data_IF_905411873633
#
_entry.id   IF_905411873633
#
_cell.length_a   1.000
_cell.length_b   1.000
_cell.length_c   1.000
_cell.angle_alpha   90.00
_cell.angle_beta   90.00
_cell.angle_gamma   90.00
#
_symmetry.space_group_name_H-M   'P 1'
#
loop_
_entity.id
_entity.type
_entity.pdbx_description
1 polymer ?
#
# COMPACT_ATOMS: atom_id res chain seq x y z
N UNK A 1 13.56 -11.30 6.94
CA UNK A 1 13.28 -10.35 6.83
C UNK A 1 11.49 -10.52 5.96
N UNK A 2 10.61 -10.43 7.33
CA UNK A 2 9.41 -11.32 7.08
C UNK A 2 8.44 -9.75 6.75
N UNK A 3 8.19 -9.82 5.27
CA UNK A 3 7.26 -9.11 4.89
C UNK A 3 5.42 -9.23 5.42
N UNK A 4 4.99 -8.66 6.38
CA UNK A 4 4.09 -8.45 6.94
C UNK A 4 2.76 -8.40 5.81
N UNK A 5 1.99 -9.70 4.96
CA UNK A 5 0.85 -8.95 4.19
C UNK A 5 -0.58 -8.78 4.73
N UNK A 6 -0.55 -9.02 6.07
CA UNK A 6 -1.76 -8.78 6.76
C UNK A 6 -2.77 -7.75 6.53
N UNK A 7 -1.83 -6.74 5.51
CA UNK A 7 -1.97 -5.27 5.17
C UNK A 7 -3.10 -5.55 3.86
N UNK A 8 -2.75 -6.46 3.29
CA UNK A 8 -3.72 -6.91 1.70
C UNK A 8 -4.81 -7.39 2.49
N UNK A 9 -5.31 -8.21 3.61
CA UNK A 9 -6.35 -8.75 3.96
C UNK A 9 -7.25 -7.67 5.08
N UNK A 10 -7.67 -6.30 4.58
CA UNK A 10 -8.80 -5.56 4.83
C UNK A 10 -9.36 -5.65 6.39
N UNK A 11 -8.26 -5.59 6.80
CA UNK A 11 -8.41 -5.19 8.94
C UNK A 11 -8.61 -3.68 8.74
N UNK A 12 -9.22 -2.90 9.01
CA UNK A 12 -9.47 -1.65 9.28
C UNK A 12 -8.17 -0.88 9.82
N UNK A 13 -7.19 -0.56 9.46
CA UNK A 13 -6.17 0.31 9.50
C UNK A 13 -6.95 1.27 10.21
N UNK A 14 -6.45 2.20 10.96
CA UNK A 14 -7.16 3.82 11.37
C UNK A 14 -6.63 4.38 10.21
N UNK A 15 -7.84 4.80 9.73
CA UNK A 15 -7.94 5.96 8.60
C UNK A 15 -8.00 7.61 9.08
N UNK A 16 -6.88 7.83 8.67
CA UNK A 16 -6.40 9.53 8.37
C UNK A 16 -7.00 10.54 7.20
N UNK A 17 -8.27 11.35 7.72
CA UNK A 17 -8.81 12.05 6.58
C UNK A 17 -7.84 13.03 6.60
N UNK A 18 -7.31 13.24 5.22
CA UNK A 18 -6.13 14.17 4.63
C UNK A 18 -6.93 15.50 4.75
N UNK A 19 -6.45 16.41 5.87
CA UNK A 19 -6.64 17.92 5.81
C UNK A 19 -5.85 18.54 6.54
N UNK A 20 -6.31 20.06 6.90
CA UNK A 20 -5.16 21.00 7.84
C UNK A 20 -5.31 20.22 9.30
N UNK A 21 -6.27 19.85 9.80
CA UNK A 21 -5.88 19.19 11.13
C UNK A 21 -5.04 18.13 11.15
N UNK A 22 -4.84 17.76 10.45
CA UNK A 22 -4.15 16.19 10.20
C UNK A 22 -2.20 16.71 9.69
N UNK A 23 -2.28 17.25 8.63
CA UNK A 23 -1.29 17.76 8.31
C UNK A 23 -0.34 17.70 9.02
N UNK A 24 0.19 18.37 10.26
CA UNK A 24 1.19 17.91 10.99
C UNK A 24 1.74 16.62 11.11
N UNK A 25 0.23 15.61 11.84
CA UNK A 25 0.19 13.84 11.74
C UNK A 25 1.05 13.46 10.91
N UNK A 26 0.33 13.46 8.84
CA UNK A 26 0.60 13.03 8.00
C UNK A 26 2.10 13.40 7.81
N UNK A 27 2.93 14.91 7.90
CA UNK A 27 4.21 14.76 7.56
C UNK A 27 5.05 14.01 8.56
N UNK A 28 4.58 13.86 10.02
CA UNK A 28 5.56 12.93 10.76
C UNK A 28 5.51 11.53 10.15
N UNK A 29 4.64 11.24 9.88
CA UNK A 29 4.61 9.54 8.94
C UNK A 29 5.01 9.59 7.75
N UNK A 30 5.19 10.69 7.02
CA UNK A 30 6.02 10.60 6.28
C UNK A 30 7.78 10.80 6.66
N UNK A 31 8.09 11.80 7.46
CA UNK A 31 9.67 11.52 7.89
C UNK A 31 9.95 9.97 8.07
N UNK A 32 8.85 9.01 8.25
CA UNK A 32 9.61 8.01 8.73
C UNK A 32 8.88 6.79 7.77
N UNK A 33 8.40 7.16 6.72
CA UNK A 33 7.93 6.36 5.47
C UNK A 33 8.77 5.67 5.00
N UNK A 34 9.06 4.14 4.73
CA UNK A 34 9.95 3.64 4.33
C UNK A 34 8.86 3.27 2.61
N UNK A 35 8.34 3.17 2.38
CA UNK A 35 6.90 3.37 1.46
C UNK A 35 5.40 4.09 1.30
N UNK A 36 5.35 3.90 0.26
CA UNK A 36 3.51 4.27 0.03
C UNK A 36 3.33 3.44 -0.94
N UNK A 37 1.97 3.31 -0.68
CA UNK A 37 1.07 2.56 -1.66
C UNK A 37 0.03 3.34 -2.16
N UNK A 38 -0.64 3.52 -3.29
CA UNK A 38 -1.74 4.63 -3.50
C UNK A 38 -2.96 3.51 -4.45
N UNK A 39 -3.62 3.85 -3.73
CA UNK A 39 -5.33 2.82 -4.29
C UNK A 39 -6.49 3.50 -4.17
N UNK A 40 -7.69 2.87 -4.41
CA UNK A 40 -9.29 3.69 -4.40
C UNK A 40 -9.62 2.71 -4.05
N UNK A 41 -10.33 3.46 -2.97
CA UNK A 41 -11.61 2.21 -2.00
C UNK A 41 -13.09 2.73 -2.33
N UNK A 42 -13.99 2.42 -2.58
CA UNK A 42 -15.18 2.76 -2.67
C UNK A 42 -15.64 4.58 -3.54
N UNK A 43 -14.42 4.59 -4.18
CA UNK A 43 -14.31 5.66 -5.25
C UNK A 43 -13.58 6.92 -4.49
N UNK A 44 -13.13 6.46 -3.48
CA UNK A 44 -12.17 7.57 -2.96
C UNK A 44 -10.79 6.88 -2.71
N UNK A 45 -10.29 8.14 -3.64
CA UNK A 45 -8.69 7.85 -3.04
C UNK A 45 -7.99 7.65 -2.03
N UNK A 46 -7.35 7.05 -1.95
CA UNK A 46 -6.24 6.78 -0.51
C UNK A 46 -5.02 6.83 -0.37
N UNK A 47 -3.78 6.66 0.27
CA UNK A 47 -2.35 6.70 0.57
C UNK A 47 -2.35 5.83 1.68
N UNK A 48 -1.67 4.55 1.69
CA UNK A 48 -1.37 3.83 2.60
C UNK A 48 0.20 4.44 2.75
N UNK A 49 0.72 4.57 3.95
CA UNK A 49 2.20 5.22 4.33
C UNK A 49 2.51 4.28 5.20
N UNK A 50 3.44 2.93 4.88
CA UNK A 50 4.06 2.41 5.26
C UNK A 50 5.45 2.69 6.72
N UNK A 51 5.08 3.18 7.39
CA UNK A 51 5.73 3.12 8.76
C UNK A 51 6.21 2.14 9.53
N UNK A 52 7.76 1.61 9.47
CA UNK A 52 7.81 -0.02 10.11
C UNK A 52 7.48 -1.04 10.24
N UNK A 53 6.90 -0.90 9.30
CA UNK A 53 6.09 -2.51 8.83
C UNK A 53 4.22 -2.36 9.09
N UNK A 54 3.70 -1.14 9.92
CA UNK A 54 2.68 -0.54 10.06
C UNK A 54 2.00 0.02 8.98
N UNK A 55 0.89 -0.09 8.47
CA UNK A 55 0.45 1.03 6.96
C UNK A 55 -0.51 1.55 7.95
N UNK A 56 -0.54 2.79 7.65
CA UNK A 56 -1.18 3.96 8.17
C UNK A 56 -1.76 4.67 6.74
N UNK A 57 -3.11 4.71 6.81
CA UNK A 57 -4.41 4.97 5.91
C UNK A 57 -4.73 6.30 5.90
N UNK A 58 -4.73 7.10 4.60
CA UNK A 58 -4.72 8.56 4.99
C UNK A 58 -6.04 8.63 3.68
N UNK A 59 -6.82 9.25 3.83
CA UNK A 59 -8.17 8.81 2.75
C UNK A 59 -7.73 10.56 2.31
N UNK A 60 -8.78 10.78 1.05
CA UNK A 60 -8.90 11.81 0.25
C UNK A 60 -10.09 12.11 0.28
N UNK A 61 -10.84 13.05 0.31
CA UNK A 61 -11.89 13.58 -0.40
C UNK A 61 -12.15 13.74 -1.44
N UNK A 62 -10.72 14.36 -2.17
CA UNK A 62 -10.88 14.91 -3.76
C UNK A 62 -9.21 14.53 -4.16
N UNK A 63 -9.52 14.20 -5.11
CA UNK A 63 -8.15 13.89 -6.16
C UNK A 63 -7.16 14.47 -6.22
N UNK A 64 -7.81 16.00 -6.24
CA UNK A 64 -6.22 17.25 -6.46
C UNK A 64 -5.80 17.26 -4.92
N UNK A 65 -6.57 16.74 -3.67
CA UNK A 65 -5.95 16.48 -2.42
C UNK A 65 -4.68 15.46 -2.31
N UNK A 66 -5.46 14.65 -2.97
CA UNK A 66 -4.30 13.25 -3.70
C UNK A 66 -2.92 13.52 -4.19
N UNK A 67 -3.02 14.79 -5.16
CA UNK A 67 -1.98 15.29 -6.69
C UNK A 67 -0.92 15.96 -5.07
N UNK A 68 -1.20 16.74 -3.97
CA UNK A 68 -0.76 17.63 -3.05
C UNK A 68 0.24 16.41 -2.38
N UNK A 69 -0.43 15.48 -1.66
CA UNK A 69 0.19 14.24 -0.50
C UNK A 69 1.32 13.34 -1.76
N UNK A 70 1.48 13.59 -3.34
CA UNK A 70 2.04 12.13 -3.96
C UNK A 70 3.63 13.49 -4.50
N UNK A 71 2.66 14.87 -4.67
CA UNK A 71 3.98 16.19 -4.97
C UNK A 71 5.01 15.42 -3.88
N UNK A 72 4.45 15.87 -2.40
CA UNK A 72 5.41 15.36 -1.26
C UNK A 72 5.74 14.33 -0.49
N UNK A 73 5.59 12.74 -1.39
CA UNK A 73 5.95 11.93 -1.58
C UNK A 73 7.17 11.53 -2.21
N UNK A 74 6.99 12.21 -3.63
CA UNK A 74 7.93 12.40 -4.38
C UNK A 74 9.10 13.48 -4.33
N UNK A 75 9.05 14.56 -3.44
CA UNK A 75 9.93 15.47 -3.39
C UNK A 75 10.61 14.79 -2.15
N UNK A 76 9.74 13.54 -0.80
CA UNK A 76 11.10 13.20 -0.42
C UNK A 76 11.53 11.40 -0.56
N UNK A 77 11.44 11.68 -1.73
CA UNK A 77 12.31 10.41 -2.39
C UNK A 77 11.45 9.12 -1.56
N UNK A 78 10.50 8.93 -1.42
CA UNK A 78 9.89 7.56 -0.54
C UNK A 78 9.31 6.83 -2.10
N UNK A 79 9.56 5.56 -1.77
CA UNK A 79 9.01 5.04 -2.90
C UNK A 79 7.61 4.75 -3.17
N UNK A 80 7.17 4.71 -4.17
CA UNK A 80 5.63 4.71 -4.46
C UNK A 80 4.98 4.08 -5.44
N UNK A 81 3.81 2.39 -4.55
CA UNK A 81 3.37 1.73 -5.71
C UNK A 81 2.33 1.85 -5.66
N UNK A 82 1.57 1.55 -7.03
CA UNK A 82 0.05 1.45 -7.18
C UNK A 82 -0.47 0.23 -6.67
N UNK A 83 -1.46 0.09 -6.22
CA UNK A 83 -1.96 -1.05 -5.67
C UNK A 83 -2.17 -2.34 -6.31
N UNK A 84 -2.92 -1.79 -8.10
CA UNK A 84 -2.60 -3.05 -8.77
C UNK A 84 -1.74 -3.30 -9.16
N UNK A 85 -0.71 -3.30 -9.17
CA UNK A 85 1.00 -3.32 -9.27
C UNK A 85 1.21 -4.46 -8.48
N UNK A 86 1.00 -4.07 -6.77
CA UNK A 86 1.40 -5.09 -6.01
C UNK A 86 0.72 -5.96 -6.10
N UNK A 87 -0.83 -6.00 -6.35
CA UNK A 87 -2.13 -7.64 -6.75
C UNK A 87 -1.82 -7.63 -7.51
N UNK A 88 -1.30 -7.15 -8.61
CA UNK A 88 -0.57 -8.10 -10.07
C UNK A 88 0.64 -9.03 -9.64
N UNK A 89 1.40 -8.13 -9.01
CA UNK A 89 2.54 -9.15 -8.61
C UNK A 89 2.28 -10.77 -7.44
N UNK A 90 1.85 -10.68 -6.67
CA UNK A 90 1.27 -11.05 -5.42
C UNK A 90 0.40 -12.56 -6.23
N UNK A 91 -0.56 -11.93 -7.02
CA UNK A 91 -1.55 -12.49 -7.90
C UNK A 91 -0.56 -13.49 -9.28
N UNK A 92 0.67 -13.39 -9.46
CA UNK A 92 1.81 -13.83 -10.30
C UNK A 92 2.42 -14.92 -9.66
N UNK A 93 3.02 -14.26 -8.49
CA UNK A 93 3.75 -15.21 -7.60
C UNK A 93 2.66 -16.70 -7.42
N UNK A 94 1.21 -16.31 -6.79
CA UNK A 94 1.28 -17.20 -6.50
C UNK A 94 0.40 -18.42 -7.34
N UNK A 95 0.39 -17.62 -8.69
CA UNK A 95 0.03 -18.53 -9.75
C UNK A 95 1.30 -19.82 -9.94
N UNK A 96 2.42 -19.09 -10.16
CA UNK A 96 3.38 -19.90 -10.14
C UNK A 96 3.93 -21.31 -9.14
N UNK A 97 3.38 -20.94 -8.21
CA UNK A 97 3.48 -21.54 -6.75
C UNK A 97 2.58 -22.97 -7.11
N UNK A 98 1.08 -22.57 -7.27
CA UNK A 98 0.69 -23.29 -7.48
C UNK A 98 0.84 -23.87 -8.94
N UNK A 99 1.28 -23.40 -10.32
CA UNK A 99 2.11 -24.82 -11.21
C UNK A 99 3.07 -25.59 -10.56
N UNK A 100 4.03 -24.72 -9.84
CA UNK A 100 5.08 -25.66 -9.27
C UNK A 100 4.52 -26.88 -8.47
N UNK A 101 3.59 -26.70 -7.67
CA UNK A 101 2.85 -27.81 -7.11
C UNK A 101 2.05 -28.83 -7.65
N UNK A 102 1.39 -28.43 -8.73
CA UNK A 102 0.68 -28.74 -9.53
C UNK A 102 1.73 -30.40 -10.52
N UNK A 103 2.85 -29.49 -10.64
CA UNK A 103 3.83 -30.32 -11.40
C UNK A 103 4.58 -30.90 -10.68
N UNK A 104 4.52 -30.89 -9.13
CA UNK A 104 5.26 -31.37 -8.44
C UNK A 104 4.40 -32.94 -8.00
N UNK A 105 3.15 -33.05 -8.21
CA UNK A 105 1.87 -34.06 -7.60
C UNK A 105 2.21 -34.76 -8.95
N UNK A 106 2.06 -34.40 -9.94
CA UNK A 106 2.00 -34.98 -11.56
C UNK A 106 3.61 -35.67 -11.45
N UNK A 107 4.36 -35.49 -11.38
CA UNK A 107 5.54 -35.61 -11.63
C UNK A 107 6.01 -36.94 -9.80
N UNK A 108 4.82 -36.98 -9.19
CA UNK A 108 5.43 -37.76 -7.88
C UNK A 108 4.51 -39.21 -8.83
N UNK A 109 5.48 -40.51 -8.75
CA UNK A 109 5.25 -42.11 -9.08
C UNK A 109 4.05 -42.30 -7.94
#
# INVERSE_FOLDING_TARGET
MYIDYQHLLSGSAPSLRFGPATASRIDGLLAQAKGCVVGRQRGRPFVEINVDGAPQRVEFDRDADLGLLLARVEARGIPLHRDREVTAAVLGMGAVLILAIALAVWLRP
#
